data_IF_388271601545
#
_entry.id   IF_388271601545
#
_cell.length_a   1.000
_cell.length_b   1.000
_cell.length_c   1.000
_cell.angle_alpha   90.00
_cell.angle_beta   90.00
_cell.angle_gamma   90.00
#
_symmetry.space_group_name_H-M   'P 1'
#
loop_
_entity.id
_entity.type
_entity.pdbx_description
1 polymer ?
#
# COMPACT_ATOMS: atom_id res chain seq x y z
N UNK A 1 -42.65 34.20 24.43
CA UNK A 1 -41.26 33.25 24.70
C UNK A 1 -40.09 33.94 24.12
N UNK A 2 -38.74 34.14 25.21
CA UNK A 2 -37.74 34.82 24.83
C UNK A 2 -37.09 33.24 24.52
N UNK A 3 -36.31 32.89 22.96
CA UNK A 3 -36.16 32.34 22.82
C UNK A 3 -34.54 32.73 23.51
N UNK A 4 -33.40 31.54 23.82
CA UNK A 4 -32.30 32.27 23.75
C UNK A 4 -31.63 32.60 22.62
N UNK A 5 -30.95 33.96 22.75
CA UNK A 5 -30.03 34.82 21.99
C UNK A 5 -28.71 33.62 21.28
N UNK A 6 -29.46 33.06 20.24
CA UNK A 6 -27.87 32.17 19.27
C UNK A 6 -27.69 32.71 18.07
N UNK A 7 -26.45 32.98 17.68
CA UNK A 7 -25.92 33.37 16.08
C UNK A 7 -26.49 32.20 15.26
N UNK A 8 -26.97 32.73 14.29
CA UNK A 8 -27.03 31.77 12.98
C UNK A 8 -26.50 32.12 11.73
N UNK A 9 -25.05 31.16 11.33
CA UNK A 9 -24.71 32.26 10.22
C UNK A 9 -25.39 31.67 9.31
N UNK A 10 -25.61 32.55 8.23
CA UNK A 10 -26.29 32.30 6.92
C UNK A 10 -25.17 31.97 6.10
N UNK A 11 -24.40 30.99 5.18
CA UNK A 11 -23.52 31.12 4.46
C UNK A 11 -23.94 31.00 2.64
N UNK A 12 -23.45 32.17 2.51
CA UNK A 12 -24.19 32.54 0.54
C UNK A 12 -24.04 31.17 0.05
N UNK A 13 -22.24 30.55 0.14
CA UNK A 13 -21.80 29.72 -0.72
C UNK A 13 -21.20 28.51 0.15
N UNK A 14 -21.90 27.15 -0.85
CA UNK A 14 -20.75 26.28 0.45
C UNK A 14 -19.19 26.51 0.52
N UNK A 15 -19.08 26.06 2.09
CA UNK A 15 -17.74 25.67 2.67
C UNK A 15 -17.00 24.57 1.99
N UNK A 16 -15.08 25.10 2.17
CA UNK A 16 -14.51 24.43 1.08
C UNK A 16 -14.69 22.79 1.72
N UNK A 17 -15.06 22.67 3.02
CA UNK A 17 -15.41 21.11 3.66
C UNK A 17 -16.88 20.70 2.74
N UNK A 18 -17.79 21.55 2.56
CA UNK A 18 -19.00 21.05 1.77
C UNK A 18 -18.53 20.55 0.78
N UNK A 19 -17.57 21.46 -0.10
CA UNK A 19 -16.83 21.19 -1.61
C UNK A 19 -16.21 20.08 -1.09
N UNK A 20 -15.83 19.89 -0.44
CA UNK A 20 -14.76 18.59 -0.39
C UNK A 20 -15.35 17.07 -0.67
N UNK A 21 -16.05 17.17 0.68
CA UNK A 21 -17.25 15.79 0.76
C UNK A 21 -17.87 15.69 -0.28
N UNK A 22 -18.50 16.73 -1.33
CA UNK A 22 -18.87 16.74 -2.83
C UNK A 22 -18.88 15.93 -3.74
N UNK A 23 -17.04 16.62 -3.72
CA UNK A 23 -16.40 15.99 -4.72
C UNK A 23 -15.64 14.63 -4.37
N UNK A 24 -15.60 14.36 -3.17
CA UNK A 24 -15.20 12.94 -2.69
C UNK A 24 -16.14 11.90 -3.19
N UNK A 25 -17.52 12.73 -2.74
CA UNK A 25 -18.66 11.38 -2.85
C UNK A 25 -18.94 11.10 -5.07
N UNK A 26 -18.70 12.31 -6.05
CA UNK A 26 -19.18 12.58 -6.88
C UNK A 26 -17.63 11.62 -7.51
N UNK A 27 -16.41 11.26 -6.99
CA UNK A 27 -15.26 10.82 -7.44
C UNK A 27 -15.43 9.10 -7.26
N UNK A 28 -16.18 9.35 -5.84
CA UNK A 28 -16.20 7.62 -5.16
C UNK A 28 -17.74 7.13 -6.64
N UNK A 29 -18.27 7.55 -6.72
CA UNK A 29 -19.29 7.37 -7.77
C UNK A 29 -18.87 7.12 -9.37
N UNK A 30 -18.06 7.66 -9.76
CA UNK A 30 -17.19 7.65 -10.65
C UNK A 30 -16.35 6.13 -10.94
N UNK A 31 -15.79 6.24 -9.61
CA UNK A 31 -14.23 5.43 -9.77
C UNK A 31 -14.52 3.68 -10.26
N UNK A 32 -15.71 3.09 -10.71
CA UNK A 32 -16.20 1.94 -11.30
C UNK A 32 -16.21 2.18 -12.68
N UNK A 33 -16.70 3.20 -13.24
CA UNK A 33 -17.25 3.53 -14.73
C UNK A 33 -16.71 4.64 -15.49
N UNK A 34 -15.50 5.39 -14.74
CA UNK A 34 -14.80 6.27 -15.18
C UNK A 34 -13.87 6.29 -14.58
N UNK A 35 -12.51 5.47 -14.02
CA UNK A 35 -11.38 6.13 -13.17
C UNK A 35 -11.29 6.82 -13.22
N UNK A 36 -10.44 7.82 -14.51
CA UNK A 36 -9.67 8.42 -15.34
C UNK A 36 -10.31 9.97 -14.98
N UNK A 37 -11.32 9.73 -14.99
CA UNK A 37 -12.61 11.23 -15.01
C UNK A 37 -12.46 11.23 -12.90
N UNK A 38 -12.66 9.79 -12.01
CA UNK A 38 -12.97 9.60 -11.17
C UNK A 38 -11.26 10.27 -9.91
N UNK A 39 -10.08 10.10 -10.69
CA UNK A 39 -8.96 10.70 -10.47
C UNK A 39 -8.54 11.84 -10.33
N UNK A 40 -9.22 12.83 -11.59
CA UNK A 40 -9.11 14.36 -11.57
C UNK A 40 -10.45 15.00 -10.54
N UNK A 41 -11.24 13.92 -10.39
CA UNK A 41 -12.52 14.92 -9.13
C UNK A 41 -12.00 14.63 -8.29
N UNK A 42 -11.20 13.88 -7.35
CA UNK A 42 -11.09 13.25 -6.47
C UNK A 42 -9.49 14.37 -6.14
N UNK A 43 -8.73 14.50 -6.76
CA UNK A 43 -7.61 15.73 -6.91
C UNK A 43 -7.74 16.97 -6.65
N UNK A 44 -9.56 17.62 -7.39
CA UNK A 44 -9.67 18.58 -6.94
C UNK A 44 -10.35 18.35 -5.86
N UNK A 45 -11.10 17.70 -5.25
CA UNK A 45 -11.38 17.50 -4.17
C UNK A 45 -9.85 17.73 -2.83
N UNK A 46 -9.02 17.48 -3.01
CA UNK A 46 -8.34 17.24 -2.24
C UNK A 46 -7.06 19.02 -2.62
N UNK A 47 -7.18 19.22 -3.60
CA UNK A 47 -6.55 20.52 -3.46
C UNK A 47 -6.83 21.58 -2.66
N UNK A 48 -8.27 21.43 -1.93
CA UNK A 48 -9.02 22.58 -1.44
C UNK A 48 -8.08 22.64 -0.46
N UNK A 49 -7.17 21.02 0.42
CA UNK A 49 -6.22 21.18 1.46
C UNK A 49 -5.40 22.32 1.38
N UNK A 50 -4.82 23.25 2.55
CA UNK A 50 -3.80 24.34 1.93
C UNK A 50 -2.93 23.94 3.39
N UNK A 51 -3.75 22.97 4.38
CA UNK A 51 -3.08 22.61 5.81
C UNK A 51 -3.71 21.76 6.40
N UNK A 52 -3.41 21.79 7.92
CA UNK A 52 -4.34 20.96 8.74
C UNK A 52 -5.73 21.66 8.50
N UNK A 53 -6.92 20.39 9.33
CA UNK A 53 -8.30 20.86 9.40
C UNK A 53 -7.85 21.91 10.62
N UNK A 54 -8.90 22.77 10.09
CA UNK A 54 -9.22 24.30 11.07
C UNK A 54 -8.36 24.87 11.78
N UNK A 55 -6.83 24.94 10.83
CA UNK A 55 -5.86 25.42 11.10
C UNK A 55 -6.06 26.74 11.76
N UNK A 56 -5.45 26.86 13.68
CA UNK A 56 -5.85 28.52 13.75
C UNK A 56 -6.91 28.56 14.74
N UNK A 57 -8.26 27.80 14.32
CA UNK A 57 -9.31 27.47 14.74
C UNK A 57 -9.31 27.39 16.59
N UNK A 58 -9.42 27.88 17.52
CA UNK A 58 -9.08 27.69 18.63
C UNK A 58 -8.92 26.31 19.45
N UNK A 59 -8.13 26.02 20.50
CA UNK A 59 -8.25 24.31 20.89
C UNK A 59 -9.67 23.95 21.62
N UNK A 60 -11.25 24.36 21.14
CA UNK A 60 -11.90 23.68 21.97
C UNK A 60 -12.32 22.59 21.48
N UNK A 61 -12.74 22.08 22.42
CA UNK A 61 -13.24 20.14 22.39
C UNK A 61 -14.13 20.35 20.96
N UNK A 62 -15.09 20.76 20.29
CA UNK A 62 -16.02 20.76 19.12
C UNK A 62 -14.58 20.78 18.06
N UNK A 63 -14.17 22.05 17.97
CA UNK A 63 -12.84 22.78 17.23
C UNK A 63 -11.89 21.36 16.62
N UNK A 64 -11.67 20.42 17.90
CA UNK A 64 -10.36 19.45 17.82
C UNK A 64 -11.01 18.10 17.18
N UNK A 65 -12.52 17.89 17.99
CA UNK A 65 -13.59 16.88 17.29
C UNK A 65 -13.59 16.57 15.69
N UNK A 66 -13.93 17.68 15.81
CA UNK A 66 -13.99 17.96 13.80
C UNK A 66 -12.82 18.32 13.15
N UNK A 67 -11.73 19.04 13.28
CA UNK A 67 -10.60 18.36 12.68
C UNK A 67 -10.47 17.19 12.63
N UNK A 68 -10.57 16.52 13.53
CA UNK A 68 -9.75 14.72 13.64
C UNK A 68 -10.84 14.02 12.44
N UNK A 69 -11.90 14.18 12.76
CA UNK A 69 -12.92 14.02 11.72
C UNK A 69 -12.63 14.10 10.28
N UNK A 70 -11.89 15.80 9.52
CA UNK A 70 -12.25 16.00 8.90
C UNK A 70 -10.63 15.41 7.93
N UNK A 71 -9.60 15.31 9.13
CA UNK A 71 -8.22 14.57 8.65
C UNK A 71 -8.88 13.48 8.66
N UNK A 72 -9.39 12.59 9.11
CA UNK A 72 -9.80 11.16 8.61
C UNK A 72 -10.34 10.99 7.57
N UNK A 73 -11.69 12.07 6.77
CA UNK A 73 -12.06 12.12 5.92
C UNK A 73 -11.21 12.04 4.93
N UNK A 74 -9.86 12.88 4.92
CA UNK A 74 -8.87 13.39 3.62
C UNK A 74 -8.30 11.93 3.74
N UNK A 75 -7.70 10.88 4.72
CA UNK A 75 -6.95 10.13 4.44
C UNK A 75 -7.86 9.11 3.79
N UNK A 76 -9.34 9.15 4.31
CA UNK A 76 -10.30 8.20 2.89
C UNK A 76 -10.56 8.33 2.08
N UNK A 77 -10.61 9.42 1.45
CA UNK A 77 -9.88 9.98 0.20
C UNK A 77 -9.43 10.13 -0.14
N UNK A 78 -7.45 10.35 -0.11
CA UNK A 78 -6.69 9.41 -0.54
C UNK A 78 -6.74 7.98 -0.63
N UNK A 79 -6.68 7.38 0.05
CA UNK A 79 -7.14 5.63 -0.14
C UNK A 79 -7.91 5.70 -1.40
N UNK A 80 -9.12 6.31 -1.36
CA UNK A 80 -10.03 6.38 -2.71
C UNK A 80 -9.40 6.64 -3.81
N UNK A 81 -8.65 7.66 -3.83
CA UNK A 81 -7.84 8.38 -5.08
C UNK A 81 -6.71 7.23 -5.55
N UNK A 82 -5.99 6.34 -4.67
CA UNK A 82 -4.92 5.96 -4.73
C UNK A 82 -5.64 4.11 -5.88
N UNK A 83 -6.24 3.68 -4.90
CA UNK A 83 -6.87 2.70 -5.58
C UNK A 83 -7.32 3.09 -7.08
N UNK A 84 -8.57 4.18 -6.92
CA UNK A 84 -8.48 4.71 -8.39
C UNK A 84 -7.67 4.54 -9.29
N UNK A 85 -6.68 5.47 -8.83
CA UNK A 85 -4.95 5.78 -9.83
C UNK A 85 -4.97 3.92 -10.47
N UNK A 86 -4.67 3.04 -9.75
CA UNK A 86 -4.22 1.68 -9.83
C UNK A 86 -5.33 1.03 -10.37
N UNK A 87 -6.25 1.46 -10.83
CA UNK A 87 -7.59 0.83 -11.30
C UNK A 87 -7.25 1.59 -13.06
N UNK A 88 -7.16 3.01 -12.86
CA UNK A 88 -6.70 3.64 -14.18
C UNK A 88 -5.57 3.38 -14.85
N UNK A 89 -4.51 2.30 -13.80
CA UNK A 89 -3.38 2.03 -14.79
C UNK A 89 -2.09 2.93 -14.15
N UNK A 90 -2.38 4.33 -13.57
CA UNK A 90 -1.22 4.83 -13.00
C UNK A 90 -0.28 4.31 -11.92
N UNK A 91 0.20 3.26 -12.02
CA UNK A 91 0.52 2.77 -10.70
C UNK A 91 2.37 3.34 -10.89
N UNK A 92 2.93 3.85 -11.59
CA UNK A 92 4.04 4.19 -11.40
C UNK A 92 4.44 5.84 -10.95
N UNK A 93 3.45 6.43 -11.42
CA UNK A 93 3.03 8.01 -10.75
C UNK A 93 2.86 7.91 -9.37
N UNK A 94 1.93 7.26 -8.85
CA UNK A 94 1.44 7.79 -7.69
C UNK A 94 2.26 6.84 -6.34
N UNK A 95 3.48 6.01 -6.68
CA UNK A 95 4.37 5.21 -5.60
C UNK A 95 5.14 6.44 -4.83
N UNK A 96 5.85 7.17 -5.45
CA UNK A 96 6.41 8.45 -4.69
C UNK A 96 5.36 8.95 -3.37
N UNK A 97 4.41 9.05 -3.71
CA UNK A 97 3.01 9.91 -3.33
C UNK A 97 2.75 8.61 -1.78
N UNK A 98 2.74 7.54 -2.17
CA UNK A 98 2.16 6.44 -1.79
C UNK A 98 3.54 6.23 -0.59
N UNK A 99 5.03 6.18 -0.87
CA UNK A 99 6.49 5.98 0.05
C UNK A 99 6.29 7.03 1.44
N UNK A 100 5.55 8.33 0.78
CA UNK A 100 5.29 9.34 1.80
C UNK A 100 4.36 9.30 2.46
N UNK A 101 3.21 8.83 2.18
CA UNK A 101 2.13 8.71 3.32
C UNK A 101 2.50 7.65 3.82
N UNK A 102 2.85 6.03 3.72
CA UNK A 102 3.58 5.22 4.42
C UNK A 102 4.25 5.83 5.41
N UNK A 103 5.27 6.78 5.59
CA UNK A 103 6.51 7.66 6.04
C UNK A 103 5.21 8.21 6.98
N UNK A 104 4.49 9.20 6.81
CA UNK A 104 4.05 10.10 7.73
C UNK A 104 2.38 9.61 8.49
N UNK A 105 2.03 8.27 7.99
CA UNK A 105 1.22 7.30 8.02
C UNK A 105 1.38 6.24 8.96
N UNK A 106 2.52 5.90 9.36
CA UNK A 106 2.99 4.40 9.44
C UNK A 106 2.23 3.43 10.16
N UNK A 107 1.14 3.75 10.86
CA UNK A 107 0.47 2.61 11.54
C UNK A 107 -0.81 2.40 10.60
N UNK A 108 -0.90 2.85 9.51
CA UNK A 108 -2.08 2.89 8.47
C UNK A 108 -2.04 2.01 7.16
N UNK A 109 -2.23 0.52 7.60
CA UNK A 109 -1.61 -0.55 6.84
C UNK A 109 -2.48 -0.65 5.23
N UNK A 110 -3.50 0.25 5.03
CA UNK A 110 -4.24 0.63 3.77
C UNK A 110 -3.54 1.33 2.88
N UNK A 111 -2.57 2.34 3.22
CA UNK A 111 -1.25 3.09 2.35
C UNK A 111 -0.50 1.92 1.57
N UNK A 112 0.19 1.07 3.19
CA UNK A 112 1.03 0.15 2.50
C UNK A 112 0.82 -1.00 1.08
N UNK A 113 -1.20 -1.60 1.91
CA UNK A 113 -1.60 -2.57 0.66
C UNK A 113 -1.70 -1.58 -0.46
N UNK A 114 -1.99 -0.84 -1.20
CA UNK A 114 -1.70 0.23 -2.29
C UNK A 114 -0.54 0.25 -2.64
N UNK A 115 0.71 0.71 -2.15
CA UNK A 115 1.64 1.26 -2.65
C UNK A 115 2.38 -0.58 -2.85
N UNK A 116 2.20 -1.83 -1.88
CA UNK A 116 2.47 -2.90 -2.46
C UNK A 116 2.30 -3.17 -4.00
N UNK A 117 0.88 -2.98 -4.10
CA UNK A 117 0.18 -2.94 -5.55
C UNK A 117 0.61 -2.10 -6.72
N UNK A 118 0.71 -0.83 -6.29
CA UNK A 118 1.69 0.13 -7.46
C UNK A 118 2.94 -0.19 -7.68
N UNK A 119 3.65 -0.87 -6.79
CA UNK A 119 5.10 -1.97 -7.18
C UNK A 119 4.80 -3.13 -7.91
N UNK A 120 4.01 -3.92 -7.19
CA UNK A 120 4.01 -4.92 -7.79
C UNK A 120 3.88 -4.77 -9.26
N UNK A 121 2.46 -3.96 -9.90
CA UNK A 121 1.79 -3.47 -11.25
C UNK A 121 3.12 -2.37 -11.88
N UNK A 122 4.31 -2.33 -11.25
CA UNK A 122 5.43 -1.79 -11.96
C UNK A 122 6.36 -2.79 -12.30
N UNK A 123 6.00 -4.10 -12.17
CA UNK A 123 6.94 -4.78 -12.07
C UNK A 123 8.25 -4.95 -11.15
N UNK A 124 8.11 -3.93 -9.87
CA UNK A 124 8.69 -4.15 -9.13
C UNK A 124 8.53 -5.17 -7.28
N UNK A 125 8.70 -6.30 -7.88
CA UNK A 125 8.55 -7.26 -6.83
C UNK A 125 8.76 -7.41 -5.69
N UNK A 126 9.94 -7.63 -5.44
CA UNK A 126 10.89 -7.55 -4.18
C UNK A 126 10.89 -6.61 -3.53
N UNK A 127 10.39 -4.73 -4.14
CA UNK A 127 10.10 -3.98 -3.30
C UNK A 127 8.62 -4.42 -2.96
N UNK A 128 7.97 -4.67 -3.30
CA UNK A 128 6.97 -4.61 -3.14
C UNK A 128 6.82 -5.34 -1.57
N UNK A 129 7.44 -6.91 -1.72
CA UNK A 129 7.61 -7.57 -0.52
C UNK A 129 8.45 -6.96 0.28
N UNK A 130 9.39 -5.97 0.37
CA UNK A 130 10.20 -5.61 1.23
C UNK A 130 9.54 -4.09 1.75
N UNK A 131 8.39 -4.27 1.05
CA UNK A 131 7.11 -3.22 1.76
C UNK A 131 6.56 -3.98 3.28
N UNK A 132 5.92 -4.81 2.90
CA UNK A 132 5.50 -5.72 3.84
C UNK A 132 5.99 -5.95 4.81
N UNK A 133 7.81 -6.36 4.75
CA UNK A 133 8.33 -6.66 6.11
C UNK A 133 8.89 -5.61 7.02
N UNK A 134 8.94 -4.15 5.94
CA UNK A 134 9.14 -2.88 6.92
C UNK A 134 7.57 -2.70 7.73
N UNK A 135 6.72 -2.70 7.17
CA UNK A 135 5.38 -2.34 7.81
C UNK A 135 5.32 -3.63 9.24
N UNK A 136 5.70 -4.92 8.62
CA UNK A 136 5.33 -6.08 9.81
C UNK A 136 6.77 -5.67 11.07
N UNK A 137 7.70 -5.33 10.60
CA UNK A 137 8.34 -5.39 11.64
C UNK A 137 8.13 -3.85 12.49
N UNK A 138 7.47 -2.60 11.87
CA UNK A 138 6.80 -1.37 12.39
C UNK A 138 5.63 -2.01 13.78
N UNK A 139 4.88 -2.58 13.16
CA UNK A 139 3.67 -2.90 13.60
C UNK A 139 4.04 -4.10 15.49
N UNK A 140 4.73 -5.12 14.63
CA UNK A 140 5.38 -5.66 15.92
C UNK A 140 5.98 -5.07 16.85
N UNK A 141 6.98 -4.13 16.29
CA UNK A 141 7.80 -3.37 17.09
C UNK A 141 7.03 -2.04 18.14
N UNK A 142 6.06 -1.36 17.61
CA UNK A 142 5.36 -0.32 18.02
C UNK A 142 3.95 -0.85 18.86
N UNK A 143 3.37 -1.82 18.18
CA UNK A 143 1.67 -2.54 19.13
C UNK A 143 2.40 -3.96 19.56
N UNK A 144 3.08 -4.56 19.26
CA UNK A 144 3.44 -6.14 19.56
C UNK A 144 2.06 -6.96 18.10
N UNK A 145 1.54 -6.57 17.48
CA UNK A 145 1.00 -7.12 16.67
C UNK A 145 1.27 -7.21 14.97
N UNK A 146 1.08 -8.40 14.79
CA UNK A 146 1.14 -9.19 13.50
C UNK A 146 0.41 -7.97 12.17
N UNK A 147 0.63 -7.84 11.15
CA UNK A 147 -0.02 -7.27 10.27
C UNK A 147 -2.01 -7.61 10.06
N UNK A 148 -2.60 -6.75 9.59
CA UNK A 148 -3.73 -7.48 9.25
C UNK A 148 -4.29 -8.54 8.30
N UNK A 149 -5.23 -9.52 7.86
CA UNK A 149 -5.65 -10.12 6.94
C UNK A 149 -5.52 -9.79 5.68
N UNK A 150 -5.85 -8.79 5.59
CA UNK A 150 -6.06 -7.83 4.42
C UNK A 150 -4.52 -7.50 3.77
N UNK A 151 -3.98 -6.99 4.30
CA UNK A 151 -2.09 -6.77 4.01
C UNK A 151 -1.65 -8.33 3.86
N UNK A 152 -1.86 -8.99 4.84
CA UNK A 152 -1.35 -10.48 4.62
C UNK A 152 -1.62 -11.21 3.57
N UNK A 153 -2.61 -11.29 3.03
CA UNK A 153 -3.63 -11.95 1.44
C UNK A 153 -2.59 -11.10 0.72
N UNK A 154 -2.72 -9.61 0.82
CA UNK A 154 -1.90 -9.05 -0.43
C UNK A 154 -0.09 -9.52 -0.69
N UNK A 155 0.18 -9.51 0.50
CA UNK A 155 1.54 -10.05 0.28
C UNK A 155 1.37 -11.60 -0.25
N UNK A 156 0.91 -12.28 0.17
CA UNK A 156 0.84 -13.61 -0.57
C UNK A 156 0.41 -13.84 -1.93
N UNK A 157 -0.54 -13.09 -2.36
CA UNK A 157 -1.38 -12.90 -3.76
C UNK A 157 -0.18 -11.99 -4.62
N UNK A 158 1.20 -11.47 -4.07
CA UNK A 158 1.91 -10.87 -4.46
C UNK A 158 2.81 -12.27 -4.76
N UNK A 159 3.36 -13.12 -3.64
CA UNK A 159 4.19 -13.89 -3.80
C UNK A 159 3.70 -15.04 -4.97
N UNK A 160 2.74 -15.29 -4.83
CA UNK A 160 1.94 -16.26 -6.13
C UNK A 160 1.49 -15.48 -7.55
N UNK A 161 2.16 -14.22 -7.95
CA UNK A 161 1.49 -13.55 -8.96
C UNK A 161 -0.07 -13.80 -9.07
N UNK A 162 -0.53 -13.95 -8.19
CA UNK A 162 -2.34 -13.90 -7.80
C UNK A 162 -3.07 -12.67 -8.36
N UNK A 163 -2.27 -11.49 -8.30
CA UNK A 163 -2.60 -10.30 -8.86
C UNK A 163 -2.87 -10.09 -10.34
N UNK A 164 -4.12 -9.46 -11.07
CA UNK A 164 -3.50 -8.84 -12.24
C UNK A 164 -2.03 -8.24 -12.79
N UNK A 165 -1.37 -8.70 -13.50
CA UNK A 165 -0.32 -8.20 -13.63
C UNK A 165 -0.24 -6.44 -14.51
N UNK A 166 0.36 -5.68 -14.56
CA UNK A 166 0.45 -4.21 -15.36
C UNK A 166 -0.54 -4.43 -16.49
N UNK A 167 -1.20 -3.85 -16.86
CA UNK A 167 -1.75 -4.10 -18.38
C UNK A 167 -0.78 -4.10 -19.57
N UNK A 168 -0.88 -5.06 -20.39
CA UNK A 168 0.33 -5.52 -21.20
C UNK A 168 0.05 -4.28 -22.04
N UNK A 169 1.29 -3.34 -22.33
CA UNK A 169 1.14 -1.88 -23.16
C UNK A 169 1.19 -2.62 -23.92
N UNK A 170 0.44 -2.12 -25.21
CA UNK A 170 -0.42 -2.69 -26.33
C UNK A 170 1.03 -2.17 -27.28
N UNK A 171 2.05 -3.03 -27.32
CA UNK A 171 3.30 -3.24 -27.66
C UNK A 171 2.99 -3.21 -29.38
N UNK A 172 3.85 -1.78 -30.10
CA UNK A 172 3.50 -2.06 -31.35
C UNK A 172 3.64 -3.38 -31.58
N UNK A 173 3.45 -3.45 -33.21
CA UNK A 173 3.42 -4.74 -33.24
C UNK A 173 4.46 -4.83 -34.59
N UNK A 174 5.78 -4.96 -34.00
CA UNK A 174 6.83 -5.20 -34.76
C UNK A 174 6.10 -6.55 -35.91
N UNK A 175 6.34 -5.94 -37.06
CA UNK A 175 5.82 -7.58 -38.24
C UNK A 175 7.38 -7.91 -38.63
N UNK A 176 7.52 -9.07 -38.73
CA UNK A 176 8.43 -10.34 -38.57
C UNK A 176 9.02 -10.13 -40.51
N UNK A 177 9.61 -9.37 -40.47
CA UNK A 177 10.32 -9.54 -42.08
C UNK A 177 10.37 -11.15 -42.29
N UNK A 178 10.06 -11.76 -43.24
CA UNK A 178 10.15 -13.38 -43.80
C UNK A 178 11.82 -13.72 -44.36
N UNK A 179 11.63 -14.90 -43.29
CA UNK A 179 13.14 -15.56 -43.83
C UNK A 179 13.30 -16.05 -44.97
N UNK A 180 14.24 -15.71 -45.78
CA UNK A 180 14.26 -16.85 -47.17
C UNK A 180 15.10 -17.99 -46.48
N UNK A 181 15.28 -18.90 -47.22
CA UNK A 181 15.01 -20.20 -46.82
C UNK A 181 16.53 -20.93 -46.15
N UNK A 182 16.81 -21.77 -45.85
CA UNK A 182 18.48 -22.73 -45.94
C UNK A 182 17.73 -24.14 -44.98
N UNK A 183 17.84 -25.16 -45.46
CA UNK A 183 17.53 -26.56 -44.94
C UNK A 183 18.94 -27.28 -44.45
N UNK A 184 18.99 -28.37 -43.74
CA UNK A 184 19.17 -28.70 -42.58
C UNK A 184 20.63 -29.58 -42.39
N UNK A 185 21.21 -29.86 -41.64
CA UNK A 185 22.23 -30.90 -41.23
C UNK A 185 21.85 -31.01 -39.28
N UNK A 186 22.07 -32.35 -39.13
CA UNK A 186 22.39 -33.06 -38.02
C UNK A 186 23.30 -32.82 -37.09
N UNK A 187 23.18 -32.44 -35.74
CA UNK A 187 24.09 -32.39 -34.59
C UNK A 187 23.76 -32.18 -33.54
N UNK A 188 24.01 -33.74 -32.98
CA UNK A 188 23.48 -34.26 -31.30
C UNK A 188 23.91 -33.08 -30.88
N UNK A 189 23.56 -32.70 -29.35
CA UNK A 189 24.63 -31.94 -28.42
C UNK A 189 23.14 -31.63 -27.23
N UNK A 190 23.12 -32.60 -26.28
CA UNK A 190 22.39 -32.45 -25.38
C UNK A 190 23.18 -31.67 -24.32
N UNK A 191 22.89 -30.51 -24.18
CA UNK A 191 23.11 -29.10 -23.24
C UNK A 191 22.57 -28.87 -22.30
N UNK A 192 22.50 -29.68 -21.23
CA UNK A 192 21.32 -28.90 -19.81
C UNK A 192 21.33 -27.32 -19.74
N UNK A 193 20.05 -26.74 -19.85
CA UNK A 193 19.79 -25.50 -19.56
C UNK A 193 20.37 -25.62 -18.45
N UNK A 194 21.08 -24.17 -18.27
CA UNK A 194 21.32 -24.00 -16.31
C UNK A 194 20.00 -23.60 -15.79
N UNK A 195 19.92 -24.67 -15.00
CA UNK A 195 18.85 -24.13 -13.65
C UNK A 195 18.84 -22.93 -13.06
N UNK A 196 18.35 -21.66 -13.63
CA UNK A 196 18.16 -20.45 -12.93
C UNK A 196 17.94 -19.89 -11.80
N UNK A 197 18.13 -18.62 -11.42
CA UNK A 197 18.29 -18.19 -10.33
C UNK A 197 17.24 -18.61 -8.54
N UNK A 198 16.24 -19.58 -9.24
CA UNK A 198 15.25 -20.25 -8.17
C UNK A 198 16.31 -20.96 -7.64
N UNK A 199 16.95 -21.81 -7.88
CA UNK A 199 17.45 -22.75 -7.36
C UNK A 199 18.73 -22.24 -6.25
N UNK A 200 19.31 -21.03 -6.62
CA UNK A 200 19.81 -20.70 -5.37
C UNK A 200 19.73 -19.99 -4.82
N UNK A 201 18.59 -19.30 -4.98
CA UNK A 201 17.17 -18.48 -4.29
C UNK A 201 16.44 -19.12 -2.68
N UNK A 202 16.55 -20.77 -3.32
CA UNK A 202 15.72 -21.49 -2.60
C UNK A 202 17.02 -22.51 -1.71
N UNK A 203 17.84 -22.13 -1.78
CA UNK A 203 19.07 -22.16 -1.46
C UNK A 203 19.47 -21.90 -0.69
N UNK A 204 19.17 -20.20 -0.70
CA UNK A 204 19.29 -18.77 0.62
C UNK A 204 18.42 -18.83 1.32
N UNK A 205 17.24 -18.73 0.90
CA UNK A 205 15.67 -19.20 1.57
C UNK A 205 15.90 -20.17 2.96
N UNK A 206 16.61 -21.43 2.52
CA UNK A 206 16.72 -22.45 3.10
C UNK A 206 17.87 -22.39 4.13
N UNK A 207 19.09 -21.91 4.05
CA UNK A 207 19.56 -21.24 4.80
C UNK A 207 19.30 -20.44 5.62
N UNK A 208 18.51 -19.25 5.31
CA UNK A 208 18.42 -18.88 6.10
C UNK A 208 17.08 -19.09 7.25
N UNK A 209 16.31 -20.51 6.87
CA UNK A 209 15.79 -20.51 7.75
C UNK A 209 16.01 -21.24 8.76
N UNK A 210 17.28 -22.09 8.32
CA UNK A 210 18.00 -22.95 9.06
C UNK A 210 18.90 -22.20 10.43
N UNK A 211 18.95 -20.76 9.54
CA UNK A 211 19.86 -19.50 10.76
C UNK A 211 18.87 -19.29 11.77
N UNK A 212 17.77 -18.72 11.46
CA UNK A 212 16.91 -18.47 12.62
C UNK A 212 16.03 -19.14 13.24
N UNK A 213 15.91 -20.90 12.76
CA UNK A 213 15.56 -21.81 13.87
C UNK A 213 16.99 -21.74 14.92
N UNK A 214 18.14 -21.49 14.13
CA UNK A 214 19.38 -21.80 15.39
C UNK A 214 18.92 -20.52 16.43
N UNK A 215 19.01 -19.37 15.64
CA UNK A 215 18.62 -18.15 16.99
C UNK A 215 17.23 -18.33 17.44
N UNK A 216 16.46 -18.77 17.48
CA UNK A 216 15.29 -19.27 18.19
C UNK A 216 15.53 -19.89 19.57
N UNK A 217 16.29 -21.34 18.83
CA UNK A 217 16.66 -22.19 20.20
C UNK A 217 17.47 -21.50 21.23
N UNK A 218 18.72 -20.78 20.33
CA UNK A 218 19.56 -20.30 21.47
C UNK A 218 19.36 -19.14 22.55
N UNK A 219 17.97 -18.13 21.85
CA UNK A 219 16.88 -17.29 22.84
C UNK A 219 16.56 -18.23 23.76
N UNK A 220 15.40 -19.30 23.49
CA UNK A 220 14.86 -20.19 24.00
C UNK A 220 15.68 -21.18 25.68
N UNK A 221 17.11 -21.38 24.64
CA UNK A 221 17.89 -21.83 26.12
C UNK A 221 18.50 -20.70 26.86
N UNK A 222 18.44 -19.90 26.68
CA UNK A 222 18.93 -18.45 27.35
C UNK A 222 17.63 -17.98 28.42
N UNK A 223 16.36 -18.32 28.00
CA UNK A 223 15.12 -17.88 28.72
C UNK A 223 14.87 -18.82 29.71
N UNK A 224 15.26 -20.59 29.81
CA UNK A 224 15.00 -21.18 30.48
C UNK A 224 15.56 -20.79 31.76
N UNK A 225 16.95 -20.60 31.62
CA UNK A 225 17.64 -20.27 33.65
C UNK A 225 16.71 -19.53 33.99
N UNK A 226 16.63 -18.42 33.09
CA UNK A 226 15.91 -17.43 34.00
C UNK A 226 14.31 -17.32 34.40
N UNK A 227 13.62 -18.26 33.69
CA UNK A 227 12.08 -18.67 34.39
C UNK A 227 12.66 -20.02 35.53
N UNK A 228 13.68 -20.16 35.64
CA UNK A 228 13.83 -21.83 36.17
C UNK A 228 14.51 -20.78 38.06
N UNK A 229 15.16 -19.77 37.73
CA UNK A 229 15.00 -19.37 39.25
C UNK A 229 14.37 -17.94 39.81
N UNK A 230 13.25 -17.99 39.10
CA UNK A 230 11.86 -16.98 39.64
C UNK A 230 11.24 -18.13 40.26
N UNK A 231 10.53 -19.32 39.94
CA UNK A 231 10.07 -20.80 40.77
C UNK A 231 10.33 -21.19 41.81
N UNK A 232 12.00 -20.65 42.34
CA UNK A 232 12.72 -21.48 43.20
C UNK A 232 12.87 -20.12 44.44
N UNK A 233 12.14 -19.01 43.97
CA UNK A 233 12.71 -18.47 44.72
C UNK A 233 11.23 -17.44 46.14
N UNK A 234 9.94 -18.23 45.75
CA UNK A 234 9.13 -18.81 46.76
C UNK A 234 8.82 -19.31 47.66
#
# INVERSE_FOLDING_TARGET
>A
MTRPLGYVLRLRAPTDAQRFHRLVAEGRALAATDPGRAVEVLREGLALWRGPALEGCGRGTICSTEAALLEENRLVALETLYDTCLRAGLAQEITGELEELTTTHPLRERFYELLMTALYRSGRQAEALGTYERVRRRLVHDLGIEPGPVLRGRMEAILHHGLPGPPAASGSAVRPLSAVGGQPGPGTGETARPVGPLHDEIAWLRHRLERLAREQRDLADRLDPLTARDVAGL
#
